data_IF_142861840470
#
_entry.id   IF_142861840470
#
_cell.length_a   1.000
_cell.length_b   1.000
_cell.length_c   1.000
_cell.angle_alpha   90.00
_cell.angle_beta   90.00
_cell.angle_gamma   90.00
#
_symmetry.space_group_name_H-M   'P 1'
#
loop_
_entity.id
_entity.type
_entity.pdbx_description
1 polymer ?
#
# COMPACT_ATOMS: atom_id res chain seq x y z
N UNK A 1 57.13 -47.13 -0.51
CA UNK A 1 58.44 -47.63 -0.55
C UNK A 1 58.71 -45.78 -1.21
N UNK A 2 59.58 -44.97 -0.40
CA UNK A 2 60.67 -43.79 -1.14
C UNK A 2 61.56 -43.95 -1.61
N UNK A 3 62.20 -43.64 -2.82
CA UNK A 3 63.34 -43.79 -2.82
C UNK A 3 63.74 -42.45 -4.02
N UNK A 4 64.30 -41.75 -3.79
CA UNK A 4 65.52 -40.70 -4.51
C UNK A 4 64.98 -40.51 -5.65
N UNK A 5 65.45 -38.78 -5.93
CA UNK A 5 66.14 -38.22 -5.24
C UNK A 5 66.79 -37.02 -6.76
N UNK A 6 67.23 -35.84 -6.98
CA UNK A 6 68.29 -35.17 -7.21
C UNK A 6 67.98 -34.56 -8.49
N UNK A 7 67.52 -33.14 -9.01
CA UNK A 7 68.67 -32.94 -9.57
C UNK A 7 67.84 -30.82 -10.15
N UNK A 8 68.83 -30.46 -9.78
CA UNK A 8 69.05 -28.80 -10.31
C UNK A 8 68.89 -28.37 -11.69
N UNK A 9 68.35 -28.06 -12.07
CA UNK A 9 68.06 -26.29 -13.11
C UNK A 9 67.83 -25.33 -12.77
N UNK A 10 68.25 -24.00 -12.38
CA UNK A 10 69.12 -23.10 -13.73
C UNK A 10 67.45 -22.53 -14.37
N UNK A 11 67.28 -21.56 -13.85
CA UNK A 11 66.13 -20.75 -14.41
C UNK A 11 66.20 -19.31 -14.25
N UNK A 12 66.74 -19.00 -15.35
CA UNK A 12 67.61 -17.68 -15.82
C UNK A 12 67.16 -16.13 -15.08
N UNK A 13 67.64 -15.70 -14.83
CA UNK A 13 68.01 -13.99 -13.91
C UNK A 13 66.80 -13.03 -14.99
N UNK A 14 66.76 -13.87 -16.43
CA UNK A 14 65.96 -12.70 -17.41
C UNK A 14 64.69 -13.06 -16.82
N UNK A 15 64.18 -14.03 -16.46
CA UNK A 15 62.54 -14.14 -15.74
C UNK A 15 62.29 -13.33 -14.91
N UNK A 16 62.83 -13.19 -13.81
CA UNK A 16 62.59 -12.21 -12.79
C UNK A 16 62.52 -10.60 -13.28
N UNK A 17 62.95 -10.22 -14.46
CA UNK A 17 63.18 -9.55 -14.37
C UNK A 17 62.02 -8.63 -15.12
N UNK A 18 61.92 -9.68 -16.02
CA UNK A 18 60.32 -9.19 -16.96
C UNK A 18 59.15 -9.74 -16.06
N UNK A 19 58.93 -10.10 -14.73
CA UNK A 19 57.74 -10.32 -14.12
C UNK A 19 58.04 -9.18 -13.10
N UNK A 20 59.36 -8.51 -13.00
CA UNK A 20 58.72 -7.42 -12.14
C UNK A 20 58.76 -6.06 -12.36
N UNK A 21 59.26 -5.32 -13.92
CA UNK A 21 58.81 -4.89 -15.38
C UNK A 21 57.44 -4.66 -15.33
N UNK A 22 56.74 -5.90 -15.07
CA UNK A 22 55.39 -6.16 -15.22
C UNK A 22 54.29 -5.58 -13.81
N UNK A 23 54.52 -6.54 -12.94
CA UNK A 23 54.77 -5.61 -11.85
C UNK A 23 54.51 -3.90 -11.57
N UNK A 24 55.77 -3.69 -11.83
CA UNK A 24 55.68 -2.62 -11.71
C UNK A 24 55.24 -1.56 -12.43
N UNK A 25 54.88 -2.17 -13.82
CA UNK A 25 53.78 -1.65 -14.82
C UNK A 25 52.40 -1.35 -14.11
N UNK A 26 52.13 -2.48 -14.00
CA UNK A 26 50.40 -2.46 -12.79
C UNK A 26 50.13 -1.96 -11.98
N UNK A 27 51.37 -1.25 -10.97
CA UNK A 27 51.31 -0.46 -9.95
C UNK A 27 51.14 1.03 -10.16
N UNK A 28 51.29 1.41 -11.55
CA UNK A 28 51.47 3.20 -11.94
C UNK A 28 50.52 3.49 -12.44
N UNK A 29 49.05 2.18 -13.03
CA UNK A 29 47.93 2.84 -13.35
C UNK A 29 47.20 2.99 -12.48
N UNK A 30 47.37 4.49 -12.45
CA UNK A 30 45.64 4.99 -11.10
C UNK A 30 45.05 4.03 -11.32
N UNK A 31 44.30 3.62 -10.68
CA UNK A 31 42.88 2.84 -10.19
C UNK A 31 41.93 3.63 -10.39
N UNK A 32 41.28 4.45 -11.56
CA UNK A 32 40.44 4.64 -11.38
C UNK A 32 39.12 3.90 -10.74
N UNK A 33 39.20 4.54 -9.58
CA UNK A 33 37.80 3.46 -9.25
C UNK A 33 36.79 4.85 -10.27
N UNK A 34 36.15 3.94 -10.58
CA UNK A 34 35.00 4.02 -11.17
C UNK A 34 33.97 4.43 -10.10
N UNK A 35 33.93 5.48 -9.14
CA UNK A 35 32.74 5.29 -8.34
C UNK A 35 31.40 5.26 -8.78
N UNK A 36 30.63 3.84 -8.40
CA UNK A 36 29.57 3.72 -8.68
C UNK A 36 28.93 4.65 -8.25
N UNK A 37 28.26 5.44 -8.36
CA UNK A 37 27.56 6.67 -7.45
C UNK A 37 26.41 5.72 -7.41
N UNK A 38 25.96 5.70 -5.80
CA UNK A 38 24.57 5.01 -5.27
C UNK A 38 23.92 5.93 -5.43
N UNK A 39 22.83 4.98 -6.18
CA UNK A 39 21.58 6.29 -6.61
C UNK A 39 21.19 7.16 -5.48
N UNK A 40 21.14 8.13 -5.72
CA UNK A 40 20.34 8.59 -4.17
C UNK A 40 18.70 9.17 -4.62
N UNK A 41 18.59 7.60 -3.64
CA UNK A 41 17.03 7.55 -3.81
C UNK A 41 16.40 8.52 -2.31
N UNK A 42 15.32 8.66 -2.31
CA UNK A 42 14.35 9.78 -1.75
C UNK A 42 13.36 8.82 -1.16
N UNK A 43 13.33 8.56 0.19
CA UNK A 43 12.18 7.53 0.67
C UNK A 43 11.31 8.33 2.18
N UNK A 44 9.69 8.22 1.78
CA UNK A 44 9.09 8.98 2.41
C UNK A 44 7.28 8.03 3.04
N UNK A 45 7.78 7.84 3.75
CA UNK A 45 6.83 6.72 4.42
C UNK A 45 5.59 7.34 5.55
N UNK A 46 4.09 7.50 5.63
CA UNK A 46 3.07 8.16 5.96
C UNK A 46 2.85 7.28 7.28
N UNK A 47 2.66 7.70 8.45
CA UNK A 47 2.05 7.15 9.42
C UNK A 47 0.63 7.81 10.19
N UNK A 48 -0.14 7.01 10.74
CA UNK A 48 -1.36 7.18 11.60
C UNK A 48 -0.93 7.88 12.89
N UNK A 49 -1.84 8.40 13.59
CA UNK A 49 -1.76 9.06 14.85
C UNK A 49 -1.97 7.79 15.84
N UNK A 50 -2.75 6.83 15.53
CA UNK A 50 -3.35 6.11 16.19
C UNK A 50 -2.12 4.55 15.95
N UNK A 51 -2.45 3.42 17.30
CA UNK A 51 -1.20 2.84 17.34
C UNK A 51 -2.18 1.62 16.47
N UNK A 52 -1.45 0.17 16.16
CA UNK A 52 -1.80 -0.70 14.92
C UNK A 52 -3.19 -1.21 15.44
N UNK A 53 -3.69 -1.53 14.76
CA UNK A 53 -5.21 -2.74 14.83
C UNK A 53 -4.58 -3.92 14.51
N UNK A 54 -5.30 -4.78 14.71
CA UNK A 54 -5.21 -6.45 14.55
C UNK A 54 -6.17 -6.59 12.90
N UNK A 55 -5.07 -7.30 12.13
CA UNK A 55 -5.68 -7.69 10.95
C UNK A 55 -6.44 -8.35 10.41
N UNK A 56 -6.53 -9.22 11.24
CA UNK A 56 -7.49 -10.08 11.76
C UNK A 56 -9.39 -10.01 12.29
N UNK A 57 -8.93 -8.35 13.12
CA UNK A 57 -9.94 -7.60 13.12
C UNK A 57 -10.52 -6.99 11.72
N UNK A 58 -9.64 -6.05 11.41
CA UNK A 58 -9.66 -5.35 10.17
C UNK A 58 -10.39 -6.51 9.04
N UNK A 59 -10.12 -7.37 8.74
CA UNK A 59 -10.76 -8.39 7.68
C UNK A 59 -12.31 -8.83 8.37
N UNK A 60 -12.68 -8.97 9.43
CA UNK A 60 -14.30 -8.86 9.42
C UNK A 60 -14.87 -8.06 9.86
N UNK A 61 -14.24 -7.06 9.54
CA UNK A 61 -15.06 -5.21 9.60
C UNK A 61 -15.19 -5.28 7.63
N UNK A 62 -14.07 -5.40 7.29
CA UNK A 62 -14.13 -5.47 5.67
C UNK A 62 -15.31 -6.39 5.15
N UNK A 63 -15.39 -7.71 5.53
CA UNK A 63 -16.61 -8.56 5.39
C UNK A 63 -17.75 -8.29 5.39
N UNK A 64 -17.99 -7.19 6.68
CA UNK A 64 -19.17 -6.95 7.23
C UNK A 64 -20.16 -5.52 6.09
N UNK A 65 -18.72 -5.15 5.68
CA UNK A 65 -19.51 -3.89 4.28
C UNK A 65 -20.17 -4.76 3.23
N UNK A 66 -19.84 -6.06 3.24
CA UNK A 66 -20.04 -7.02 1.75
C UNK A 66 -21.52 -7.36 2.00
N UNK A 67 -21.41 -8.41 3.54
CA UNK A 67 -22.94 -8.85 3.49
C UNK A 67 -22.53 -9.06 5.25
N UNK A 68 -23.37 -8.37 6.26
CA UNK A 68 -23.62 -8.53 7.71
C UNK A 68 -23.52 -9.95 8.12
N UNK A 69 -24.20 -10.82 7.31
CA UNK A 69 -23.97 -12.48 7.73
C UNK A 69 -22.85 -13.10 7.69
N UNK A 70 -22.01 -12.71 6.35
CA UNK A 70 -20.20 -12.83 6.82
C UNK A 70 -19.38 -12.51 7.65
N UNK A 71 -19.64 -11.59 8.32
CA UNK A 71 -19.29 -10.97 9.59
C UNK A 71 -19.64 -12.20 10.46
N UNK A 72 -20.39 -12.66 11.09
CA UNK A 72 -20.51 -13.63 11.62
C UNK A 72 -20.16 -15.39 11.26
N UNK A 73 -20.43 -15.98 10.11
CA UNK A 73 -19.66 -16.62 9.53
C UNK A 73 -17.97 -16.66 9.70
N UNK A 74 -17.64 -15.20 9.08
CA UNK A 74 -15.95 -15.41 9.76
C UNK A 74 -15.72 -15.57 11.28
N UNK A 75 -16.60 -14.52 12.07
CA UNK A 75 -16.03 -15.11 13.30
C UNK A 75 -16.32 -16.62 13.78
N UNK A 76 -17.26 -17.17 13.28
CA UNK A 76 -17.65 -18.41 13.47
C UNK A 76 -16.29 -19.55 13.21
N UNK A 77 -16.13 -18.99 12.36
CA UNK A 77 -14.65 -19.74 11.91
C UNK A 77 -13.54 -19.60 12.16
N UNK A 78 -13.18 -18.31 12.81
CA UNK A 78 -11.73 -18.17 13.75
C UNK A 78 -11.93 -18.45 15.56
N UNK A 79 -13.42 -18.68 15.64
CA UNK A 79 -13.24 -18.54 17.22
C UNK A 79 -12.89 -19.50 18.05
N UNK A 80 -11.97 -20.23 17.20
CA UNK A 80 -10.91 -21.50 17.83
C UNK A 80 -9.86 -20.65 17.85
N UNK A 81 -8.93 -20.87 18.89
CA UNK A 81 -7.39 -20.19 19.43
C UNK A 81 -6.50 -21.11 18.50
N UNK A 82 -6.41 -22.64 18.18
CA UNK A 82 -6.10 -23.22 17.24
C UNK A 82 -5.65 -22.84 16.02
N UNK A 83 -6.95 -22.11 14.98
CA UNK A 83 -6.70 -21.67 14.17
C UNK A 83 -5.65 -20.41 13.66
N UNK A 84 -4.74 -20.88 13.01
CA UNK A 84 -3.85 -19.58 12.97
C UNK A 84 -2.58 -19.86 13.55
N UNK A 85 -2.80 -20.73 14.73
CA UNK A 85 -1.12 -21.30 15.52
C UNK A 85 -0.49 -21.75 15.33
N UNK A 86 -0.36 -22.36 13.34
CA UNK A 86 0.62 -22.80 12.40
C UNK A 86 1.34 -21.75 12.30
N UNK A 87 0.87 -20.42 11.76
CA UNK A 87 1.81 -19.22 11.48
C UNK A 87 2.66 -18.55 12.53
N UNK A 88 3.72 -18.50 12.08
CA UNK A 88 4.99 -17.80 12.73
C UNK A 88 5.21 -16.55 12.39
N UNK A 89 4.65 -16.55 10.93
CA UNK A 89 5.34 -15.11 10.55
C UNK A 89 4.08 -13.77 10.08
N UNK A 90 4.14 -12.96 9.90
CA UNK A 90 3.08 -11.64 10.02
C UNK A 90 2.31 -12.71 8.17
N UNK A 91 3.30 -12.48 7.10
CA UNK A 91 2.67 -12.98 5.68
C UNK A 91 1.91 -14.50 5.88
N UNK A 92 2.14 -15.27 6.71
CA UNK A 92 1.86 -16.27 7.03
C UNK A 92 0.29 -16.25 7.27
N UNK A 93 0.41 -15.22 8.44
CA UNK A 93 -1.21 -15.11 8.86
C UNK A 93 -1.95 -13.99 7.78
N UNK A 94 -1.26 -13.38 7.28
CA UNK A 94 -2.27 -11.94 6.35
C UNK A 94 -2.70 -13.40 5.32
N UNK A 95 -1.77 -14.56 4.71
CA UNK A 95 -2.58 -14.89 3.39
C UNK A 95 -3.70 -16.06 3.98
N UNK A 96 -2.95 -17.05 5.44
CA UNK A 96 -4.25 -17.65 5.50
C UNK A 96 -5.77 -16.80 5.90
N UNK A 97 -5.70 -15.86 6.12
CA UNK A 97 -6.54 -14.92 6.35
C UNK A 97 -7.88 -14.68 4.79
N UNK A 98 -6.61 -14.19 4.44
CA UNK A 98 -7.03 -14.01 3.05
C UNK A 98 -7.92 -14.96 2.04
N UNK A 99 -6.90 -16.14 2.44
CA UNK A 99 -7.56 -17.61 1.27
C UNK A 99 -9.14 -18.31 2.42
N UNK A 100 -8.88 -17.93 3.66
CA UNK A 100 -10.45 -18.20 4.80
C UNK A 100 -11.19 -16.98 3.85
N UNK A 101 -11.32 -16.16 3.44
CA UNK A 101 -12.26 -15.15 2.87
C UNK A 101 -12.32 -15.20 1.94
N UNK A 102 -11.21 -15.56 0.87
CA UNK A 102 -11.90 -16.28 -0.79
C UNK A 102 -12.63 -17.60 -0.84
N UNK A 103 -13.03 -18.19 0.43
CA UNK A 103 -14.20 -19.14 0.42
C UNK A 103 -15.70 -18.37 0.83
N UNK A 104 -15.61 -16.75 0.81
CA UNK A 104 -17.41 -16.38 1.32
C UNK A 104 -17.27 -15.40 -0.17
N UNK A 105 -15.99 -15.14 -0.83
CA UNK A 105 -16.42 -14.25 -1.54
C UNK A 105 -16.16 -14.72 -3.03
N UNK A 106 -16.87 -13.58 -4.21
CA UNK A 106 -15.82 -13.96 -5.36
C UNK A 106 -14.90 -13.72 -5.76
N UNK A 107 -13.83 -14.54 -6.45
CA UNK A 107 -12.66 -13.71 -6.81
C UNK A 107 -12.46 -12.32 -6.95
N UNK A 108 -13.04 -11.48 -8.28
CA UNK A 108 -12.92 -9.69 -8.43
C UNK A 108 -12.96 -9.51 -6.51
N UNK A 109 -14.19 -9.70 -6.32
CA UNK A 109 -14.21 -9.58 -4.76
C UNK A 109 -13.15 -9.91 -3.63
N UNK A 110 -12.70 -10.73 -3.93
CA UNK A 110 -11.41 -10.86 -2.71
C UNK A 110 -10.45 -10.16 -3.07
N UNK A 111 -9.94 -10.39 -4.75
CA UNK A 111 -8.87 -9.73 -5.01
C UNK A 111 -9.23 -8.04 -4.98
N UNK A 112 -10.26 -7.75 -4.39
CA UNK A 112 -10.18 -6.01 -3.93
C UNK A 112 -10.55 -6.05 -2.41
N UNK A 113 -10.77 -7.47 -1.79
CA UNK A 113 -10.75 -7.02 -0.03
C UNK A 113 -9.50 -7.44 0.35
N UNK A 114 -8.21 -8.29 -0.30
CA UNK A 114 -7.21 -8.64 -0.21
C UNK A 114 -5.86 -7.15 -0.45
N UNK A 115 -6.08 -5.85 -1.54
CA UNK A 115 -6.06 -4.76 -1.93
C UNK A 115 -6.88 -3.71 -0.29
N UNK A 116 -8.07 -4.06 0.27
CA UNK A 116 -8.19 -3.35 1.12
C UNK A 116 -8.16 -3.76 2.36
N UNK A 117 -7.37 -4.62 2.61
CA UNK A 117 -6.98 -5.30 4.21
C UNK A 117 -5.51 -4.34 3.80
N UNK A 118 -4.42 -4.54 2.56
CA UNK A 118 -3.18 -4.41 2.39
C UNK A 118 -3.37 -2.55 2.43
N UNK A 119 -4.45 -1.95 2.40
CA UNK A 119 -4.42 -0.60 2.55
C UNK A 119 -4.89 -0.27 3.84
N UNK A 120 -5.48 -1.03 5.12
CA UNK A 120 -5.50 -0.46 6.19
C UNK A 120 -7.32 -0.13 5.99
N UNK A 121 -7.80 0.10 5.12
CA UNK A 121 -9.11 0.79 5.17
C UNK A 121 -10.19 0.70 6.27
N UNK A 122 -10.03 -0.55 6.78
CA UNK A 122 -10.35 -1.00 7.97
C UNK A 122 -10.35 0.06 9.58
N UNK A 123 -8.93 -0.21 9.34
CA UNK A 123 -8.25 0.69 10.76
C UNK A 123 -9.06 1.84 11.46
N UNK A 124 -9.53 2.81 10.56
CA UNK A 124 -10.35 4.13 11.60
C UNK A 124 -11.50 3.51 11.84
N UNK A 125 -12.13 2.41 11.62
CA UNK A 125 -12.97 1.99 11.96
C UNK A 125 -13.11 1.02 13.83
N UNK A 126 -11.96 0.40 13.84
CA UNK A 126 -11.66 -0.24 15.14
C UNK A 126 -10.69 0.82 15.90
N UNK A 127 -10.59 1.80 15.21
CA UNK A 127 -10.26 2.95 16.26
C UNK A 127 -11.34 3.50 16.93
N UNK A 128 -12.32 3.76 16.43
CA UNK A 128 -13.77 4.22 17.05
C UNK A 128 -14.16 2.89 17.90
N UNK A 129 -14.00 1.45 17.36
CA UNK A 129 -14.94 0.51 18.56
C UNK A 129 -13.38 0.92 19.98
N UNK A 130 -11.66 1.62 19.93
CA UNK A 130 -11.32 0.89 20.58
C UNK A 130 -11.76 2.23 21.72
N UNK A 131 -12.12 3.42 20.92
CA UNK A 131 -12.92 4.66 21.72
C UNK A 131 -14.48 4.55 22.61
N UNK A 132 -14.77 3.51 22.01
CA UNK A 132 -16.34 3.29 22.49
C UNK A 132 -16.16 2.82 23.81
N UNK A 133 -14.77 1.37 23.82
CA UNK A 133 -14.37 0.58 24.28
C UNK A 133 -13.83 1.44 25.96
N UNK A 134 -12.85 2.62 25.87
CA UNK A 134 -12.42 3.46 26.71
C UNK A 134 -13.59 4.33 27.40
N UNK A 135 -14.22 4.66 26.60
CA UNK A 135 -15.88 5.00 27.04
C UNK A 135 -16.65 3.90 27.99
N UNK A 136 -16.90 3.13 27.74
CA UNK A 136 -17.61 1.93 28.09
C UNK A 136 -16.93 1.58 29.48
N UNK A 137 -15.63 1.39 29.73
CA UNK A 137 -14.78 1.10 30.78
C UNK A 137 -14.87 2.18 31.81
N UNK A 138 -14.82 3.40 31.48
CA UNK A 138 -15.00 5.07 31.91
C UNK A 138 -16.51 4.95 32.77
N UNK A 139 -17.36 4.91 32.57
CA UNK A 139 -18.70 5.51 32.43
C UNK A 139 -18.84 4.10 33.75
N UNK A 140 -18.27 3.12 34.70
CA UNK A 140 -18.73 2.72 35.44
C UNK A 140 -18.69 2.95 37.03
N UNK A 141 -18.84 3.74 37.38
CA UNK A 141 -18.07 3.67 38.91
C UNK A 141 -17.95 2.21 39.99
N UNK A 142 -16.54 1.81 39.11
CA UNK A 142 -16.12 0.74 39.90
C UNK A 142 -15.92 1.26 41.66
N UNK A 143 -17.16 0.04 42.40
CA UNK A 143 -16.92 0.18 43.71
C UNK A 143 -15.33 -0.13 44.82
N UNK A 144 -15.07 0.53 45.75
CA UNK A 144 -13.84 0.55 46.42
C UNK A 144 -13.06 -0.82 46.50
N UNK A 145 -14.03 -1.71 46.99
CA UNK A 145 -13.20 -3.14 47.05
C UNK A 145 -12.66 -3.95 46.26
N UNK A 146 -12.89 -3.65 44.74
CA UNK A 146 -11.80 -3.40 43.73
C UNK A 146 -10.49 -2.86 43.28
N UNK A 147 -10.66 -2.30 44.21
CA UNK A 147 -9.46 -0.94 44.16
C UNK A 147 -7.96 -0.74 44.71
N UNK A 148 -7.52 -2.08 45.51
CA UNK A 148 -6.61 -2.43 45.83
C UNK A 148 -5.40 -2.79 44.57
N UNK A 149 -5.80 -3.20 43.41
CA UNK A 149 -5.10 -3.36 42.02
C UNK A 149 -5.62 -2.39 40.79
N UNK A 150 -6.56 -1.65 40.95
CA UNK A 150 -6.59 -0.51 39.79
C UNK A 150 -5.92 1.02 40.24
N UNK A 151 -4.60 0.88 40.47
CA UNK A 151 -4.31 2.47 40.45
C UNK A 151 -2.78 2.09 39.60
N UNK A 152 -2.94 2.41 38.23
CA UNK A 152 -1.52 2.87 37.64
C UNK A 152 -2.04 2.34 36.12
N UNK A 153 -2.40 3.41 35.50
CA UNK A 153 -2.97 3.71 33.70
C UNK A 153 -3.61 2.47 32.97
N UNK A 154 -4.29 2.48 31.84
CA UNK A 154 -5.35 2.37 31.91
C UNK A 154 -5.59 0.73 31.21
N UNK A 155 -6.15 0.07 31.11
CA UNK A 155 -6.94 -1.52 31.40
C UNK A 155 -6.35 -2.50 32.82
N UNK A 156 -7.53 -2.71 33.51
CA UNK A 156 -8.04 -3.78 33.99
C UNK A 156 -6.83 -4.21 34.01
N UNK A 157 -5.39 -4.62 34.84
CA UNK A 157 -4.55 -5.86 34.46
C UNK A 157 -5.15 -7.15 34.15
N UNK A 158 -5.27 -7.93 33.06
CA UNK A 158 -5.63 -9.45 32.96
C UNK A 158 -7.12 -9.82 32.59
N UNK A 159 -7.81 -8.32 32.13
CA UNK A 159 -9.12 -8.77 31.65
C UNK A 159 -9.26 -7.62 29.89
N UNK A 160 -8.92 -9.47 28.96
CA UNK A 160 -8.84 -8.97 27.75
C UNK A 160 -10.67 -8.86 26.79
N UNK A 161 -11.62 -9.07 27.27
CA UNK A 161 -12.86 -9.15 26.79
C UNK A 161 -13.88 -8.78 28.12
N UNK A 162 -14.82 -8.09 27.44
CA UNK A 162 -15.73 -7.86 28.70
C UNK A 162 -17.33 -7.32 27.58
N UNK A 163 -18.72 -7.72 28.71
CA UNK A 163 -19.74 -7.24 28.37
C UNK A 163 -20.50 -6.68 28.69
N UNK A 164 -20.92 -5.59 28.08
CA UNK A 164 -21.33 -4.04 28.85
C UNK A 164 -22.74 -4.17 28.76
N UNK A 165 -23.31 -3.78 29.58
CA UNK A 165 -25.04 -3.77 29.56
C UNK A 165 -25.81 -2.76 30.14
N UNK A 166 -24.87 -1.47 29.63
CA UNK A 166 -25.24 -0.55 30.48
C UNK A 166 -25.01 0.07 32.13
N UNK A 167 -25.46 -0.84 32.92
CA UNK A 167 -25.66 -0.66 33.97
C UNK A 167 -24.62 -1.26 35.14
N UNK A 168 -23.72 -2.66 34.09
CA UNK A 168 -22.65 -3.67 34.76
C UNK A 168 -21.63 -3.91 33.72
N UNK A 169 -20.89 -3.90 34.21
CA UNK A 169 -19.79 -4.49 33.18
C UNK A 169 -19.56 -5.86 34.35
N UNK A 170 -19.65 -6.69 32.96
CA UNK A 170 -19.23 -8.77 33.14
C UNK A 170 -17.64 -8.73 32.33
N UNK A 171 -16.96 -9.38 33.31
CA UNK A 171 -15.70 -10.06 32.80
C UNK A 171 -15.58 -11.44 32.58
N UNK A 172 -16.09 -11.91 33.41
CA UNK A 172 -16.09 -13.58 33.13
C UNK A 172 -17.32 -13.84 32.67
N UNK A 173 -17.19 -15.29 32.89
CA UNK A 173 -18.07 -16.28 32.17
C UNK A 173 -18.93 -16.58 32.78
N UNK A 174 -18.55 -16.73 34.39
CA UNK A 174 -19.80 -17.26 35.38
C UNK A 174 -20.74 -16.34 35.54
N UNK A 175 -20.22 -15.39 35.67
CA UNK A 175 -21.72 -14.01 36.30
C UNK A 175 -21.91 -13.91 35.08
N UNK A 176 -21.75 -13.46 33.99
CA UNK A 176 -22.19 -13.27 32.43
C UNK A 176 -23.51 -14.10 32.76
N UNK A 177 -23.23 -15.67 32.54
CA UNK A 177 -24.15 -16.59 32.89
C UNK A 177 -25.21 -16.44 34.04
N UNK A 178 -25.15 -16.00 34.84
CA UNK A 178 -25.57 -15.72 35.98
C UNK A 178 -27.01 -15.00 35.60
N UNK A 179 -26.57 -13.38 34.89
CA UNK A 179 -27.24 -12.35 34.81
C UNK A 179 -28.38 -12.80 33.63
N UNK A 180 -27.83 -13.60 32.37
CA UNK A 180 -28.27 -13.98 31.54
C UNK A 180 -29.27 -15.17 31.77
N UNK A 181 -29.47 -16.00 33.14
CA UNK A 181 -29.91 -16.94 33.86
C UNK A 181 -31.41 -15.64 34.64
N UNK A 182 -31.21 -14.82 34.52
CA UNK A 182 -32.06 -13.66 35.29
C UNK A 182 -31.71 -13.79 36.80
N UNK A 183 -30.90 -14.54 37.15
CA UNK A 183 -30.31 -14.71 38.80
C UNK A 183 -29.37 -13.45 39.16
N UNK A 184 -28.72 -12.74 38.38
CA UNK A 184 -27.94 -11.65 38.72
C UNK A 184 -28.43 -10.66 39.15
N UNK A 185 -27.74 -9.42 40.01
CA UNK A 185 -27.78 -8.00 40.42
C UNK A 185 -28.03 -7.32 38.79
N UNK A 186 -29.04 -6.63 39.11
CA UNK A 186 -28.99 -5.82 37.55
C UNK A 186 -30.21 -6.14 36.46
N UNK A 187 -30.67 -7.23 36.50
CA UNK A 187 -31.73 -7.40 35.81
C UNK A 187 -33.68 -6.37 36.38
N UNK A 188 -33.91 -5.81 35.55
CA UNK A 188 -35.13 -5.01 35.36
C UNK A 188 -35.01 -3.56 35.58
N UNK A 189 -34.39 -2.49 34.98
CA UNK A 189 -34.83 -1.16 34.88
C UNK A 189 -33.59 -0.89 33.59
N UNK A 190 -34.91 -0.95 32.74
CA UNK A 190 -34.74 -0.48 31.47
C UNK A 190 -34.08 1.01 30.88
N UNK A 191 -33.91 1.81 31.90
CA UNK A 191 -33.31 3.36 31.43
C UNK A 191 -32.02 3.33 31.33
N UNK A 192 -31.20 2.48 31.28
CA UNK A 192 -29.68 2.63 31.60
C UNK A 192 -29.20 1.54 30.83
N UNK A 193 -30.05 0.97 29.67
CA UNK A 193 -29.14 0.27 28.00
C UNK A 193 -28.43 0.96 27.69
N UNK A 194 -27.25 0.57 27.25
CA UNK A 194 -26.35 1.24 26.67
C UNK A 194 -26.52 0.58 24.73
N UNK A 195 -26.14 2.19 23.91
CA UNK A 195 -26.49 2.72 22.93
C UNK A 195 -26.42 2.30 21.95
N UNK A 196 -26.81 1.29 20.78
CA UNK A 196 -26.68 0.63 19.87
C UNK A 196 -26.74 1.47 18.31
N UNK A 197 -25.88 1.38 17.53
CA UNK A 197 -25.45 2.30 16.47
C UNK A 197 -25.94 1.36 15.45
N UNK A 198 -25.54 1.87 14.38
CA UNK A 198 -26.65 1.52 12.99
C UNK A 198 -25.22 0.80 12.50
N UNK A 199 -24.14 0.80 13.10
CA UNK A 199 -22.70 0.12 12.34
C UNK A 199 -22.38 -0.83 13.35
N UNK A 200 -23.13 -1.21 14.49
CA UNK A 200 -22.45 -2.19 15.18
C UNK A 200 -23.52 -3.44 15.22
N UNK A 201 -22.52 -4.41 14.78
CA UNK A 201 -22.76 -6.13 14.55
C UNK A 201 -23.95 -6.82 15.63
N UNK A 202 -25.01 -6.96 15.16
CA UNK A 202 -25.54 -7.14 16.09
C UNK A 202 -25.90 -8.93 15.46
N UNK A 203 -26.20 -9.74 16.93
CA UNK A 203 -25.91 -11.01 16.10
C UNK A 203 -27.86 -11.64 15.43
N UNK A 204 -27.58 -12.18 14.48
CA UNK A 204 -28.93 -12.71 13.80
C UNK A 204 -30.13 -13.27 14.82
N UNK A 205 -31.52 -12.95 14.57
CA UNK A 205 -32.09 -13.97 15.48
C UNK A 205 -32.39 -12.85 16.47
N UNK A 206 -31.78 -11.98 17.25
CA UNK A 206 -32.27 -11.37 18.50
C UNK A 206 -33.53 -10.67 18.45
N UNK A 207 -34.21 -11.03 19.37
CA UNK A 207 -35.51 -10.04 19.96
C UNK A 207 -34.92 -8.92 20.28
N UNK A 208 -35.70 -8.10 19.45
CA UNK A 208 -35.70 -6.27 19.60
C UNK A 208 -36.37 -6.17 21.08
N UNK A 209 -37.50 -6.69 21.62
CA UNK A 209 -37.24 -6.21 23.15
C UNK A 209 -36.33 -6.61 24.38
N UNK A 210 -35.63 -7.74 23.69
CA UNK A 210 -34.72 -8.27 24.73
C UNK A 210 -33.45 -6.96 25.14
N UNK A 211 -32.87 -7.28 26.47
CA UNK A 211 -31.68 -6.07 27.24
C UNK A 211 -30.82 -6.82 26.18
N UNK A 212 -30.07 -5.24 25.84
CA UNK A 212 -28.91 -5.29 24.88
C UNK A 212 -27.65 -5.35 26.18
N UNK A 213 -26.46 -6.31 25.46
CA UNK A 213 -25.45 -6.78 25.81
C UNK A 213 -24.82 -6.37 24.28
N UNK A 214 -23.60 -5.57 24.67
CA UNK A 214 -22.47 -5.20 24.01
C UNK A 214 -21.50 -5.91 24.40
N UNK A 215 -20.54 -7.11 23.25
CA UNK A 215 -19.19 -7.29 23.75
C UNK A 215 -17.88 -6.61 23.29
N UNK A 216 -17.06 -6.64 24.29
CA UNK A 216 -15.83 -5.79 23.77
C UNK A 216 -14.79 -6.87 23.88
N UNK A 217 -14.74 -7.30 22.38
CA UNK A 217 -13.43 -8.24 22.62
C UNK A 217 -13.05 -8.68 21.34
N UNK A 218 -11.69 -9.63 21.21
CA UNK A 218 -11.29 -9.97 20.11
C UNK A 218 -10.70 -11.43 19.54
N UNK A 219 -11.71 -11.13 18.79
CA UNK A 219 -11.66 -12.87 17.54
C UNK A 219 -9.71 -13.67 18.09
N UNK A 220 -9.69 -14.44 18.09
CA UNK A 220 -8.18 -15.42 18.61
C UNK A 220 -7.74 -15.03 19.93
N UNK A 221 -8.69 -14.70 20.73
CA UNK A 221 -8.37 -14.77 22.25
C UNK A 221 -9.19 -15.53 23.15
N UNK A 222 -8.63 -16.21 24.19
CA UNK A 222 -9.38 -17.32 25.07
C UNK A 222 -11.04 -16.92 25.79
N UNK A 223 -10.57 -15.26 26.04
CA UNK A 223 -11.79 -15.10 26.68
C UNK A 223 -13.08 -14.72 25.91
N UNK A 224 -12.56 -14.68 24.43
CA UNK A 224 -13.97 -14.58 23.38
C UNK A 224 -14.74 -15.50 23.22
N UNK A 225 -13.33 -16.83 22.80
CA UNK A 225 -14.19 -17.82 22.76
C UNK A 225 -15.61 -18.35 23.77
N UNK A 226 -15.04 -18.27 25.15
CA UNK A 226 -15.86 -18.12 25.95
C UNK A 226 -17.53 -17.18 26.22
N UNK A 227 -17.30 -16.12 26.44
CA UNK A 227 -18.33 -14.93 26.29
C UNK A 227 -19.30 -15.08 25.15
N UNK A 228 -18.44 -15.10 23.83
CA UNK A 228 -18.87 -15.52 22.38
C UNK A 228 -20.42 -16.52 22.56
N UNK A 229 -19.68 -17.21 23.24
CA UNK A 229 -20.81 -18.83 23.11
C UNK A 229 -21.63 -18.54 24.08
N UNK A 230 -22.05 -18.05 25.21
CA UNK A 230 -23.44 -17.64 25.93
C UNK A 230 -24.04 -16.83 25.57
N UNK A 231 -23.28 -15.63 25.21
CA UNK A 231 -23.89 -14.52 24.25
C UNK A 231 -25.21 -15.07 22.88
N UNK A 232 -24.22 -15.77 22.13
CA UNK A 232 -24.61 -16.00 21.25
C UNK A 232 -25.91 -17.22 21.22
N UNK A 233 -25.66 -18.18 21.98
CA UNK A 233 -26.64 -19.09 22.63
C UNK A 233 -27.71 -18.18 23.65
N UNK A 234 -27.85 -17.29 23.79
CA UNK A 234 -28.63 -16.51 24.68
C UNK A 234 -29.26 -15.71 23.85
N UNK A 235 -28.80 -15.42 22.70
CA UNK A 235 -29.72 -14.03 21.81
C UNK A 235 -30.13 -15.31 20.68
N UNK A 236 -30.06 -16.28 20.83
CA UNK A 236 -30.96 -17.50 19.83
C UNK A 236 -32.17 -17.58 20.49
N UNK A 237 -32.00 -18.12 21.85
CA UNK A 237 -33.14 -17.82 22.68
C UNK A 237 -34.14 -17.06 23.35
N UNK A 238 -33.54 -15.61 22.41
CA UNK A 238 -34.32 -14.46 22.14
C UNK A 238 -34.31 -13.65 23.61
N UNK A 239 -33.25 -14.38 24.57
CA UNK A 239 -32.90 -13.61 25.93
C UNK A 239 -32.39 -11.93 26.06
N UNK A 240 -31.58 -11.76 24.79
CA UNK A 240 -30.21 -10.94 25.00
C UNK A 240 -30.05 -10.31 23.62
N UNK A 241 -30.33 -8.97 23.29
CA UNK A 241 -30.02 -8.37 22.23
C UNK A 241 -28.09 -8.42 21.94
N UNK A 242 -27.44 -9.18 21.78
CA UNK A 242 -25.83 -9.49 21.64
C UNK A 242 -25.62 -8.33 20.39
N UNK A 243 -24.65 -7.37 20.64
CA UNK A 243 -24.04 -6.93 19.82
C UNK A 243 -22.57 -6.84 20.11
N UNK A 244 -21.69 -7.13 19.03
CA UNK A 244 -19.99 -7.28 19.19
C UNK A 244 -19.23 -6.06 18.82
N UNK A 245 -18.83 -5.52 19.38
CA UNK A 245 -17.70 -4.37 19.22
C UNK A 245 -16.41 -5.02 19.33
N UNK A 246 -15.58 -5.66 17.84
CA UNK A 246 -14.22 -5.86 17.89
C UNK A 246 -12.97 -4.67 18.37
N UNK A 247 -12.32 -5.43 19.85
CA UNK A 247 -11.66 -4.87 20.18
C UNK A 247 -10.29 -5.74 20.64
N UNK A 248 -9.01 -4.93 20.44
CA UNK A 248 -7.93 -5.60 21.01
C UNK A 248 -7.39 -4.79 21.91
N UNK A 249 -8.01 -4.78 23.50
CA UNK A 249 -7.00 -3.69 24.55
C UNK A 249 -5.32 -3.78 24.20
N UNK A 250 -4.46 -2.78 24.75
CA UNK A 250 -3.25 -2.82 24.90
C UNK A 250 -3.13 -4.27 25.89
N UNK A 251 -1.79 -4.47 25.47
CA UNK A 251 -1.36 -5.61 26.46
C UNK A 251 -2.01 -6.94 26.50
N UNK A 252 -3.06 -7.10 25.29
CA UNK A 252 -3.78 -8.33 25.42
C UNK A 252 -2.84 -9.04 24.24
N UNK A 253 -2.18 -8.32 23.72
CA UNK A 253 -1.76 -9.16 22.55
C UNK A 253 -0.91 -10.79 23.00
N UNK A 254 -0.42 -10.84 23.97
CA UNK A 254 0.45 -12.38 24.62
C UNK A 254 -0.75 -13.25 25.09
N UNK A 255 -2.23 -12.70 25.03
CA UNK A 255 -3.10 -13.75 25.66
C UNK A 255 -4.54 -14.12 23.98
N UNK A 256 -3.61 -13.31 22.99
CA UNK A 256 -4.36 -13.61 21.22
C UNK A 256 -3.68 -14.81 21.11
N UNK A 257 -4.30 -15.54 19.76
CA UNK A 257 -3.43 -16.41 19.07
C UNK A 257 -2.01 -14.84 18.12
N UNK A 258 -1.26 -16.06 17.71
CA UNK A 258 -0.70 -15.18 16.52
C UNK A 258 -1.18 -14.32 15.71
N UNK A 259 -2.13 -15.23 14.87
CA UNK A 259 -2.56 -14.07 13.81
C UNK A 259 -4.00 -13.40 14.71
N UNK A 260 -4.38 -13.35 15.92
CA UNK A 260 -5.31 -12.25 16.17
C UNK A 260 -4.50 -10.88 16.92
N UNK A 261 -3.21 -11.07 17.63
CA UNK A 261 -1.87 -9.92 17.44
C UNK A 261 -1.90 -9.32 16.39
N UNK A 262 -1.70 -10.14 15.09
CA UNK A 262 -0.59 -9.32 13.99
C UNK A 262 -1.19 -7.75 13.68
N UNK A 263 0.02 -7.13 13.60
CA UNK A 263 -0.53 -5.38 12.98
C UNK A 263 -0.94 -4.31 14.19
N UNK A 264 -1.07 -5.44 15.71
CA UNK A 264 -1.53 -4.49 16.55
C UNK A 264 -0.64 -3.91 17.50
N UNK A 265 0.89 -4.00 17.16
CA UNK A 265 1.95 -3.25 17.86
C UNK A 265 1.99 -1.44 17.49
N UNK A 266 2.78 -1.96 16.25
CA UNK A 266 3.32 -0.87 15.68
C UNK A 266 2.42 0.26 14.99
N UNK A 267 2.31 1.59 15.02
CA UNK A 267 1.42 2.50 14.65
C UNK A 267 1.46 2.40 12.90
N UNK A 268 0.34 1.75 12.72
CA UNK A 268 -0.46 2.16 11.41
C UNK A 268 0.41 2.96 10.26
N UNK A 269 1.22 2.26 9.42
CA UNK A 269 1.88 2.65 8.10
C UNK A 269 0.57 3.15 7.19
N UNK A 270 0.21 4.39 6.84
CA UNK A 270 -0.75 4.46 5.86
C UNK A 270 0.10 4.69 4.27
N UNK A 271 -1.65 3.88 3.64
CA UNK A 271 -1.18 3.64 1.60
C UNK A 271 -2.30 4.54 1.38
N UNK A 272 -2.12 4.99 0.07
CA UNK A 272 -2.80 5.88 -0.84
C UNK A 272 -2.92 7.62 -0.96
N UNK A 273 -1.39 7.34 -0.84
CA UNK A 273 -1.31 8.95 -0.69
C UNK A 273 0.00 8.94 -1.78
N UNK A 274 -0.35 10.22 -2.36
CA UNK A 274 1.40 10.75 -3.58
C UNK A 274 2.23 11.09 -3.13
N UNK A 275 3.35 11.41 -3.07
CA UNK A 275 4.38 12.12 -3.39
C UNK A 275 4.91 12.59 -4.48
N UNK A 276 5.11 13.93 -4.27
CA UNK A 276 5.92 14.66 -5.23
C UNK A 276 6.96 15.53 -4.83
N UNK A 277 8.06 15.70 -5.90
CA UNK A 277 9.08 16.10 -5.81
C UNK A 277 9.13 17.53 -7.06
N UNK A 278 8.62 18.40 -6.16
CA UNK A 278 8.63 19.81 -6.79
C UNK A 278 9.91 20.55 -7.26
N UNK A 279 9.94 20.50 -8.29
CA UNK A 279 11.38 21.64 -8.69
C UNK A 279 11.33 23.55 -8.68
N UNK A 280 11.39 23.40 -7.21
CA UNK A 280 11.26 24.90 -6.76
C UNK A 280 11.77 26.37 -7.53
N UNK A 281 13.47 25.72 -8.55
CA UNK A 281 14.23 26.58 -9.12
C UNK A 281 13.44 26.52 -10.18
N UNK A 282 11.82 27.17 -10.75
CA UNK A 282 11.80 27.34 -12.43
C UNK A 282 12.44 28.60 -13.17
N UNK A 283 12.47 29.59 -12.47
CA UNK A 283 12.91 30.49 -12.75
C UNK A 283 14.04 31.30 -13.42
N UNK A 284 15.13 30.23 -14.09
CA UNK A 284 15.98 30.06 -15.25
C UNK A 284 15.51 29.80 -16.58
N UNK A 285 14.05 30.05 -16.78
CA UNK A 285 13.43 29.92 -18.37
C UNK A 285 13.17 30.86 -18.31
N UNK A 286 13.77 31.90 -18.68
CA UNK A 286 13.37 33.17 -19.47
C UNK A 286 13.41 32.70 -21.13
N UNK A 287 11.56 32.68 -21.18
CA UNK A 287 11.48 32.30 -22.58
C UNK A 287 12.11 33.93 -23.28
N UNK A 288 13.10 33.33 -23.82
CA UNK A 288 13.35 34.21 -24.98
C UNK A 288 12.73 33.86 -26.14
N UNK A 289 11.38 34.70 -26.24
CA UNK A 289 10.69 34.81 -27.77
C UNK A 289 11.35 35.65 -28.90
N UNK A 290 12.38 35.72 -28.82
CA UNK A 290 13.49 36.38 -30.24
C UNK A 290 13.40 35.62 -31.02
N UNK A 291 13.03 34.31 -30.75
CA UNK A 291 13.49 33.34 -32.04
C UNK A 291 12.15 33.17 -32.58
N UNK A 292 11.45 33.59 -32.79
CA UNK A 292 9.83 33.67 -33.09
C UNK A 292 10.05 34.16 -34.86
N UNK A 293 11.03 34.35 -35.74
CA UNK A 293 11.26 34.90 -36.83
C UNK A 293 11.83 33.39 -38.28
N UNK A 294 10.67 33.35 -38.53
CA UNK A 294 10.43 32.21 -40.17
C UNK A 294 10.83 30.70 -40.21
N UNK A 295 9.75 30.07 -40.26
CA UNK A 295 9.87 28.64 -40.10
C UNK A 295 11.49 27.91 -40.99
N UNK A 296 12.45 27.36 -40.49
CA UNK A 296 13.52 26.66 -40.71
C UNK A 296 12.75 25.21 -40.97
N UNK A 297 12.02 25.38 -42.52
CA UNK A 297 11.92 23.43 -42.91
C UNK A 297 13.04 22.62 -42.07
N UNK A 298 12.31 21.72 -41.43
CA UNK A 298 12.73 20.54 -40.95
C UNK A 298 13.73 19.64 -41.93
N UNK A 299 15.36 20.33 -41.50
CA UNK A 299 16.12 19.61 -42.68
C UNK A 299 16.63 18.06 -41.72
N UNK A 300 17.08 17.56 -42.31
CA UNK A 300 17.73 16.04 -42.39
C UNK A 300 17.90 15.86 -40.98
N UNK A 301 17.62 14.82 -39.49
CA UNK A 301 18.33 14.44 -38.08
C UNK A 301 19.59 13.98 -38.13
N UNK A 302 20.36 13.84 -39.40
CA UNK A 302 21.59 13.34 -39.70
C UNK A 302 22.93 14.75 -39.32
N UNK A 303 21.95 15.70 -38.85
CA UNK A 303 23.07 16.70 -38.88
C UNK A 303 22.36 17.61 -38.14
N UNK A 304 21.95 17.13 -36.52
CA UNK A 304 21.89 17.97 -35.37
C UNK A 304 23.52 18.39 -35.54
N UNK A 305 23.24 19.44 -34.81
CA UNK A 305 24.70 20.34 -34.67
C UNK A 305 25.27 19.76 -33.65
N UNK A 306 26.40 19.08 -33.95
CA UNK A 306 27.62 18.47 -32.79
C UNK A 306 28.11 19.07 -32.41
N UNK A 307 28.28 20.65 -32.94
CA UNK A 307 29.19 21.67 -32.12
C UNK A 307 28.45 22.09 -31.25
N UNK A 308 27.49 21.94 -30.87
CA UNK A 308 26.88 22.47 -29.53
C UNK A 308 27.67 21.12 -28.20
N UNK A 309 28.29 21.95 -27.37
CA UNK A 309 28.48 21.73 -25.90
C UNK A 309 27.49 21.21 -25.25
N UNK A 310 27.75 19.86 -25.04
CA UNK A 310 27.13 18.76 -24.30
C UNK A 310 28.11 18.71 -22.97
N UNK A 311 27.75 19.35 -21.58
CA UNK A 311 28.30 19.28 -20.41
C UNK A 311 30.25 19.25 -20.70
N UNK A 312 30.40 19.91 -21.44
CA UNK A 312 31.97 20.02 -21.60
C UNK A 312 32.58 19.57 -22.62
N UNK A 313 31.62 18.41 -23.64
CA UNK A 313 32.07 17.81 -24.49
C UNK A 313 31.64 18.24 -25.80
N UNK A 314 32.70 18.95 -26.72
CA UNK A 314 31.87 19.62 -28.11
C UNK A 314 32.29 18.25 -29.34
N UNK A 315 31.24 17.45 -29.61
CA UNK A 315 31.17 15.89 -30.39
C UNK A 315 31.96 16.01 -31.44
N UNK A 316 31.17 17.09 -31.98
CA UNK A 316 31.75 17.68 -33.79
C UNK A 316 33.53 17.67 -33.29
N UNK A 317 34.65 18.04 -32.60
CA UNK A 317 35.89 17.59 -32.02
C UNK A 317 36.08 16.65 -32.00
N UNK A 318 35.13 15.61 -31.30
CA UNK A 318 35.88 14.32 -30.98
C UNK A 318 35.21 13.32 -31.99
N UNK A 319 34.48 13.35 -32.75
CA UNK A 319 34.48 12.63 -34.06
C UNK A 319 35.37 13.05 -35.12
N UNK A 320 35.41 14.04 -35.09
CA UNK A 320 36.71 14.77 -36.07
C UNK A 320 38.44 14.06 -35.61
N UNK A 321 38.35 14.17 -34.10
CA UNK A 321 39.39 13.41 -33.70
C UNK A 321 39.53 11.93 -34.20
N UNK A 322 38.46 11.38 -33.68
CA UNK A 322 38.11 9.81 -33.63
C UNK A 322 37.26 9.22 -34.03
N UNK A 323 37.32 8.99 -35.60
CA UNK A 323 36.33 8.83 -36.40
C UNK A 323 35.79 6.94 -36.02
N UNK A 324 36.97 6.44 -35.79
CA UNK A 324 36.82 4.35 -35.28
C UNK A 324 35.51 4.52 -34.21
N UNK A 325 35.40 5.75 -33.43
CA UNK A 325 34.62 5.16 -32.43
C UNK A 325 33.47 5.79 -32.41
N UNK A 326 32.58 5.99 -33.97
CA UNK A 326 31.58 6.82 -33.46
C UNK A 326 30.84 6.43 -32.55
N UNK A 327 30.02 4.72 -32.64
CA UNK A 327 28.93 4.29 -32.56
C UNK A 327 29.10 4.52 -30.77
N UNK A 328 30.46 4.35 -30.26
CA UNK A 328 30.82 4.38 -29.04
C UNK A 328 30.45 6.44 -28.72
N UNK A 329 30.82 6.79 -29.18
CA UNK A 329 30.66 8.30 -29.26
C UNK A 329 29.46 8.71 -28.91
N UNK A 330 28.41 8.35 -29.82
CA UNK A 330 27.00 8.51 -29.64
C UNK A 330 26.33 7.95 -28.31
N UNK A 331 26.78 6.83 -28.67
CA UNK A 331 26.08 6.12 -27.53
C UNK A 331 25.95 6.95 -25.95
N UNK A 332 27.67 7.33 -26.06
CA UNK A 332 27.98 8.11 -24.60
C UNK A 332 27.34 9.40 -25.09
N UNK A 333 27.12 10.65 -25.83
CA UNK A 333 26.35 11.43 -25.94
C UNK A 333 24.77 11.00 -25.32
N UNK A 334 24.45 10.00 -25.44
CA UNK A 334 23.09 9.95 -25.69
C UNK A 334 23.09 9.48 -23.76
N UNK A 335 23.76 8.82 -23.45
CA UNK A 335 23.69 8.38 -21.75
C UNK A 335 24.73 9.95 -20.85
N UNK A 336 24.48 11.21 -21.53
CA UNK A 336 25.30 12.20 -21.05
C UNK A 336 24.02 13.06 -20.85
N UNK A 337 23.31 12.80 -22.11
CA UNK A 337 21.80 13.56 -22.13
C UNK A 337 20.69 12.55 -21.20
N UNK A 338 20.87 11.70 -21.48
CA UNK A 338 19.81 10.70 -20.58
C UNK A 338 20.29 10.95 -18.87
N UNK A 339 21.03 11.05 -18.43
CA UNK A 339 21.50 11.05 -17.06
C UNK A 339 21.34 12.26 -16.00
N UNK A 340 20.71 13.26 -16.64
CA UNK A 340 20.84 14.30 -16.17
C UNK A 340 19.62 15.28 -16.37
N UNK A 341 18.94 15.78 -15.54
CA UNK A 341 17.99 17.10 -15.98
C UNK A 341 18.98 18.11 -16.70
N UNK A 342 17.96 18.43 -17.91
CA UNK A 342 18.88 19.55 -18.72
C UNK A 342 17.78 20.95 -18.09
N UNK A 343 18.55 21.79 -17.80
CA UNK A 343 18.61 22.97 -17.19
C UNK A 343 17.97 24.29 -18.62
N UNK A 344 18.15 23.70 -19.50
CA UNK A 344 17.92 24.21 -20.65
C UNK A 344 16.76 23.69 -21.97
N UNK A 345 15.61 23.81 -22.00
CA UNK A 345 14.89 22.92 -22.56
C UNK A 345 14.21 24.66 -23.93
N UNK A 346 14.33 24.39 -25.30
CA UNK A 346 13.75 25.37 -25.94
C UNK A 346 12.41 25.11 -26.30
N UNK A 347 11.95 26.48 -26.68
CA UNK A 347 10.14 26.52 -26.25
C UNK A 347 9.73 25.57 -27.34
N UNK A 348 10.31 25.54 -28.52
CA UNK A 348 9.56 24.55 -29.74
C UNK A 348 10.12 22.94 -29.78
N UNK A 349 10.52 22.49 -28.42
CA UNK A 349 10.47 21.21 -28.59
C UNK A 349 9.53 20.40 -27.35
N UNK A 350 8.69 21.81 -26.80
CA UNK A 350 7.72 21.64 -26.12
C UNK A 350 6.68 21.20 -26.81
N UNK A 351 6.12 21.99 -27.72
CA UNK A 351 5.47 22.02 -28.32
C UNK A 351 4.47 20.47 -29.12
N UNK A 352 5.49 19.56 -29.42
CA UNK A 352 4.59 18.48 -30.14
C UNK A 352 5.60 17.41 -29.26
N UNK A 353 5.65 17.71 -27.48
CA UNK A 353 6.16 16.51 -26.99
C UNK A 353 4.72 15.60 -26.35
N UNK A 354 3.66 16.32 -26.46
CA UNK A 354 2.78 15.40 -26.10
C UNK A 354 2.42 14.06 -26.87
N UNK A 355 2.82 14.26 -28.33
CA UNK A 355 2.57 13.49 -29.19
C UNK A 355 3.88 12.27 -29.23
N UNK A 356 4.89 13.23 -29.14
CA UNK A 356 5.98 11.86 -28.95
C UNK A 356 6.09 11.26 -28.03
N UNK A 357 5.28 11.91 -26.78
CA UNK A 357 5.27 10.86 -25.82
C UNK A 357 4.66 9.83 -25.33
N UNK A 358 2.89 10.08 -26.49
CA UNK A 358 1.98 9.24 -26.70
C UNK A 358 2.63 7.97 -27.93
N UNK A 359 3.36 8.53 -28.88
CA UNK A 359 4.34 7.11 -29.76
C UNK A 359 5.25 6.44 -28.87
N UNK A 360 5.86 7.43 -28.37
CA UNK A 360 6.66 6.45 -27.48
C UNK A 360 6.46 5.53 -26.38
N UNK A 361 4.56 5.76 -25.97
CA UNK A 361 4.03 5.10 -25.31
C UNK A 361 3.60 3.76 -26.05
N UNK A 362 3.25 4.06 -27.00
CA UNK A 362 2.58 2.73 -28.16
C UNK A 362 3.59 2.18 -28.66
N UNK A 363 4.95 2.33 -28.80
CA UNK A 363 5.98 1.84 -29.23
C UNK A 363 6.54 1.01 -28.47
N UNK A 364 6.46 0.90 -27.07
CA UNK A 364 7.05 0.05 -26.01
C UNK A 364 6.15 -1.12 -26.14
N UNK A 365 6.93 -2.06 -25.41
CA UNK A 365 6.72 -3.51 -25.77
C UNK A 365 5.52 -3.63 -24.10
N UNK A 366 5.53 -2.57 -23.26
CA UNK A 366 4.58 -2.43 -22.14
C UNK A 366 4.22 -1.11 -21.80
N UNK A 367 3.09 -0.66 -22.85
CA UNK A 367 2.60 0.77 -22.94
C UNK A 367 1.92 0.96 -21.32
N UNK A 368 1.52 0.12 -20.68
CA UNK A 368 1.32 0.55 -19.14
C UNK A 368 2.42 1.10 -18.44
N UNK A 369 3.32 0.22 -18.29
CA UNK A 369 4.45 0.42 -17.48
C UNK A 369 5.46 1.51 -18.23
N UNK A 370 5.47 1.97 -19.33
CA UNK A 370 5.91 2.60 -19.80
C UNK A 370 5.47 4.20 -19.91
N UNK A 371 4.47 4.06 -19.64
CA UNK A 371 3.32 5.54 -19.54
C UNK A 371 3.56 6.00 -18.10
N UNK A 372 3.57 4.90 -17.01
CA UNK A 372 3.82 5.01 -15.38
C UNK A 372 5.51 5.59 -15.09
N UNK A 373 6.71 5.09 -15.94
CA UNK A 373 8.03 5.84 -16.31
C UNK A 373 7.74 7.02 -16.38
N UNK A 374 7.57 7.29 -17.46
CA UNK A 374 7.60 8.53 -18.35
C UNK A 374 6.76 9.22 -17.37
N UNK A 375 5.41 9.35 -16.44
CA UNK A 375 4.53 9.62 -15.61
C UNK A 375 5.55 10.32 -14.18
N UNK A 376 6.11 9.27 -13.85
CA UNK A 376 6.76 9.23 -12.67
C UNK A 376 8.52 9.92 -12.68
N UNK A 377 8.98 10.28 -13.39
CA UNK A 377 10.14 10.45 -14.15
C UNK A 377 9.99 12.00 -15.13
N UNK A 378 8.93 12.40 -15.68
CA UNK A 378 9.18 12.79 -17.11
C UNK A 378 10.04 14.36 -17.24
N UNK A 379 10.15 14.69 -15.77
CA UNK A 379 11.20 15.66 -16.14
C UNK A 379 13.07 15.62 -16.87
N UNK A 380 13.13 14.38 -16.03
CA UNK A 380 14.33 13.67 -16.78
C UNK A 380 14.32 13.14 -18.02
N UNK A 381 13.66 12.92 -18.60
CA UNK A 381 13.26 12.01 -19.73
C UNK A 381 12.55 12.99 -20.88
N UNK A 382 11.96 14.48 -20.66
CA UNK A 382 11.66 15.24 -21.82
C UNK A 382 12.68 15.34 -22.73
N UNK A 383 14.11 15.76 -22.31
CA UNK A 383 15.17 16.11 -23.14
C UNK A 383 15.39 14.96 -24.10
N UNK A 384 14.70 13.68 -24.17
CA UNK A 384 15.14 12.61 -24.55
C UNK A 384 14.01 12.30 -25.90
N UNK A 385 12.64 12.45 -25.22
CA UNK A 385 11.13 12.80 -26.13
C UNK A 385 11.29 13.78 -26.83
N UNK A 386 11.91 14.92 -26.68
CA UNK A 386 12.13 15.90 -27.92
C UNK A 386 12.35 16.02 -29.24
N UNK A 387 13.29 14.86 -28.95
CA UNK A 387 14.10 14.40 -30.15
C UNK A 387 13.36 13.19 -31.22
N UNK A 388 13.06 12.59 -30.61
CA UNK A 388 11.73 11.92 -31.03
C UNK A 388 10.74 12.45 -32.43
N UNK A 389 11.10 11.72 -34.00
CA UNK A 389 10.30 11.97 -34.63
C UNK A 389 9.12 11.55 -34.60
N UNK A 390 8.20 12.59 -34.54
CA UNK A 390 6.50 12.40 -34.79
C UNK A 390 6.27 12.03 -35.94
N UNK A 391 5.52 10.73 -35.82
CA UNK A 391 5.07 9.86 -37.59
C UNK A 391 3.50 10.56 -37.58
N UNK A 392 3.77 10.83 -39.06
CA UNK A 392 2.33 11.82 -39.50
C UNK A 392 1.10 10.77 -39.56
N UNK A 393 0.99 9.55 -39.23
CA UNK A 393 0.35 8.07 -39.12
C UNK A 393 -0.98 8.65 -37.36
N UNK A 394 -0.07 8.77 -36.52
CA UNK A 394 -0.31 9.19 -35.47
C UNK A 394 -0.80 10.10 -35.08
N UNK A 395 0.03 11.25 -35.80
CA UNK A 395 -0.63 12.97 -35.56
C UNK A 395 -2.07 12.79 -36.46
N UNK A 396 -1.97 12.54 -37.44
CA UNK A 396 -3.55 12.83 -37.60
C UNK A 396 -4.56 11.82 -36.56
N UNK A 397 -4.06 10.29 -36.22
CA UNK A 397 -5.27 9.70 -35.58
C UNK A 397 -5.38 10.72 -34.17
N UNK A 398 -4.08 11.29 -33.37
CA UNK A 398 -4.52 12.04 -32.37
C UNK A 398 -5.40 13.21 -32.21
N UNK A 399 -5.72 13.66 -33.82
CA UNK A 399 -5.81 15.24 -34.36
C UNK A 399 -7.47 14.52 -34.13
N UNK A 400 -7.60 13.35 -35.23
CA UNK A 400 -9.20 13.03 -35.01
C UNK A 400 -9.76 12.56 -33.77
N UNK A 401 -9.66 11.86 -32.52
CA UNK A 401 -9.59 11.82 -31.66
C UNK A 401 -9.85 13.17 -30.42
N UNK A 402 -9.12 14.10 -30.89
CA UNK A 402 -8.98 15.28 -30.45
C UNK A 402 -10.73 16.41 -30.57
N UNK A 403 -11.04 15.67 -31.61
CA UNK A 403 -12.63 16.34 -31.41
C UNK A 403 -13.69 15.89 -30.93
N UNK A 404 -13.27 14.55 -30.25
CA UNK A 404 -14.46 14.09 -28.86
C UNK A 404 -13.75 14.89 -27.75
N UNK A 405 -12.75 14.79 -27.60
CA UNK A 405 -11.96 15.06 -26.34
C UNK A 405 -10.65 16.34 -26.54
N UNK A 406 -11.27 17.60 -25.65
CA UNK A 406 -10.34 18.52 -25.86
C UNK A 406 -8.89 18.22 -24.98
N UNK A 407 -7.63 18.93 -26.16
CA UNK A 407 -6.17 18.42 -25.61
C UNK A 407 -5.92 19.14 -24.42
N UNK A 408 -5.21 18.15 -23.87
CA UNK A 408 -5.00 18.74 -21.79
C UNK A 408 -6.19 18.86 -21.10
N UNK A 409 -7.32 18.01 -21.34
CA UNK A 409 -8.90 17.21 -20.60
C UNK A 409 -8.37 15.82 -20.10
N UNK A 410 -8.09 15.83 -18.87
CA UNK A 410 -8.14 13.94 -18.71
C UNK A 410 -9.82 14.22 -18.08
N UNK A 411 -10.22 12.74 -18.68
CA UNK A 411 -11.51 12.50 -18.43
C UNK A 411 -11.17 10.72 -18.04
N UNK A 412 -12.22 10.23 -17.19
CA UNK A 412 -12.49 9.27 -16.44
C UNK A 412 -13.38 8.37 -16.30
N UNK A 413 -13.82 7.12 -16.80
CA UNK A 413 -15.11 6.29 -16.73
C UNK A 413 -14.97 5.45 -16.25
N UNK A 414 -16.19 5.16 -15.08
CA UNK A 414 -16.35 3.68 -14.66
C UNK A 414 -17.00 2.90 -15.18
N UNK A 415 -17.71 2.04 -15.55
CA UNK A 415 -18.15 1.53 -16.55
C UNK A 415 -19.64 2.46 -17.32
N UNK A 416 -19.23 3.35 -18.01
CA UNK A 416 -19.86 4.13 -18.74
C UNK A 416 -20.43 5.99 -17.42
N UNK A 417 -19.93 5.74 -16.43
CA UNK A 417 -20.57 6.78 -15.50
C UNK A 417 -19.01 7.55 -15.42
N UNK A 418 -19.44 9.10 -15.71
CA UNK A 418 -18.24 9.73 -15.30
C UNK A 418 -17.59 10.22 -14.19
N UNK A 419 -16.77 10.00 -13.66
CA UNK A 419 -16.14 10.12 -12.28
C UNK A 419 -14.82 11.83 -12.62
N UNK A 420 -15.19 12.38 -11.96
CA UNK A 420 -14.55 13.49 -11.44
C UNK A 420 -13.14 13.34 -10.93
N UNK A 421 -12.08 13.47 -11.66
CA UNK A 421 -10.89 13.09 -11.65
C UNK A 421 -10.04 13.72 -10.19
N UNK A 422 -10.63 14.94 -9.81
CA UNK A 422 -9.85 15.90 -8.91
C UNK A 422 -10.29 15.56 -7.05
N UNK A 423 -11.46 14.82 -7.36
CA UNK A 423 -12.30 14.62 -5.92
C UNK A 423 -12.15 13.27 -5.92
N UNK A 424 -11.10 12.38 -6.71
CA UNK A 424 -11.32 11.14 -6.72
C UNK A 424 -9.85 10.23 -5.97
N UNK A 425 -10.03 10.13 -4.86
CA UNK A 425 -9.18 9.34 -3.62
C UNK A 425 -9.22 8.03 -4.03
N UNK A 426 -7.94 7.07 -3.54
CA UNK A 426 -7.39 5.49 -3.70
C UNK A 426 -8.79 4.85 -3.15
N UNK A 427 -9.55 5.30 -1.91
CA UNK A 427 -10.02 4.41 -0.98
C UNK A 427 -11.50 4.53 -1.56
N UNK A 428 -12.09 5.75 -2.38
CA UNK A 428 -13.45 6.11 -2.70
C UNK A 428 -13.61 5.45 -4.23
N UNK A 429 -12.53 5.30 -4.82
CA UNK A 429 -12.25 4.34 -5.79
C UNK A 429 -12.34 3.39 -5.65
N UNK A 430 -11.70 2.65 -4.95
CA UNK A 430 -12.09 1.06 -3.87
C UNK A 430 -13.22 0.69 -3.60
N UNK A 431 -14.06 1.76 -2.85
CA UNK A 431 -15.28 1.09 -2.68
C UNK A 431 -16.31 1.85 -3.82
N UNK A 432 -16.49 2.34 -4.74
CA UNK A 432 -16.43 2.64 -5.90
C UNK A 432 -16.68 0.86 -6.69
N UNK A 433 -15.03 0.51 -7.08
CA UNK A 433 -15.30 -0.52 -7.69
C UNK A 433 -15.63 -1.57 -7.10
N UNK A 434 -15.56 -1.86 -5.53
CA UNK A 434 -16.53 -2.60 -4.28
C UNK A 434 -18.04 -2.69 -4.91
N UNK A 435 -18.70 -1.76 -5.03
CA UNK A 435 -19.94 -1.80 -5.33
C UNK A 435 -20.33 -2.03 -6.59
N UNK A 436 -19.60 -1.74 -7.88
CA UNK A 436 -20.28 -2.28 -8.68
C UNK A 436 -19.55 -4.04 -9.38
N UNK A 437 -18.80 -4.37 -8.39
CA UNK A 437 -18.23 -5.91 -8.57
C UNK A 437 -19.58 -6.30 -7.87
N UNK A 438 -19.87 -5.81 -6.64
CA UNK A 438 -20.82 -6.66 -5.99
C UNK A 438 -22.50 -6.76 -6.30
N UNK A 439 -22.50 -5.38 -7.23
CA UNK A 439 -23.58 -5.48 -8.15
C UNK A 439 -23.72 -6.48 -9.49
N UNK A 440 -22.66 -6.60 -9.61
CA UNK A 440 -22.11 -7.55 -10.77
C UNK A 440 -22.41 -9.16 -10.25
N UNK A 441 -21.93 -9.67 -8.91
CA UNK A 441 -22.28 -10.54 -8.57
C UNK A 441 -23.74 -10.69 -8.36
N UNK A 442 -24.21 -9.81 -7.80
CA UNK A 442 -25.93 -10.40 -7.75
C UNK A 442 -26.89 -10.56 -9.24
N UNK A 443 -26.74 -9.49 -9.75
CA UNK A 443 -26.92 -10.05 -11.08
C UNK A 443 -26.48 -11.08 -12.27
N UNK A 444 -25.38 -11.88 -11.51
CA UNK A 444 -25.11 -12.99 -12.42
C UNK A 444 -25.63 -14.06 -11.47
N UNK A 445 -25.49 -13.96 -10.30
CA UNK A 445 -26.44 -14.85 -9.15
C UNK A 445 -28.18 -14.92 -9.87
N UNK A 446 -28.69 -13.72 -10.29
CA UNK A 446 -30.35 -13.66 -10.84
C UNK A 446 -30.79 -14.15 -12.04
N UNK A 447 -29.02 -14.50 -12.95
CA UNK A 447 -28.87 -14.96 -14.13
C UNK A 447 -29.45 -16.71 -14.26
N UNK A 448 -29.28 -17.19 -12.93
CA UNK A 448 -30.05 -18.55 -12.77
C UNK A 448 -31.56 -18.73 -12.86
#
# INVERSE_FOLDING_TARGET
MATAGGSRSGVSRAAFALVAVVLVGCLGGGVSVAEIRRQKNVQVALRAKWAGTPLLLEASELLSKERRDYFWEFIGHWKELDKGSECLTAKCCAQKIVEDVRSFLSEPLASIFEFSLTLRSASPRLVLYKQLAEESLSSVPVKDDALEQISGSGAVEGTCCWVDTGNTLFFNSDDLHKWLEGSGKGATDSTGQPELFDFDHVYPRSNITAPVAIFYGAVGTKCFKELHVHLAEASKQGKVRYALRPVLPSGCQATSSFCGSIGAADAVTLSGYGVELALKNMEYKAMDDTAIKKGVALEDPKTEDLSQEVRGFIFSKILERKPELNAEIMSFRDYLLSSTVSDTLEVWELKDLGHQTAQRILHASDPLQSMQEINQNFPSVVSSLSRMKVDDSIKDEIIANQRMVPPGKSLMALNGALINIEDLDLYLLMDMVREELSLADQFIRLKV
#
